data_IF_777975584485
#
_entry.id   IF_777975584485
#
_cell.length_a   1.000
_cell.length_b   1.000
_cell.length_c   1.000
_cell.angle_alpha   90.00
_cell.angle_beta   90.00
_cell.angle_gamma   90.00
#
_symmetry.space_group_name_H-M   'P 1'
#
loop_
_entity.id
_entity.type
_entity.pdbx_description
1 polymer ?
#
# COMPACT_ATOMS: atom_id res chain seq x y z
N UNK A 1 -7.87 -9.60 13.72
CA UNK A 1 -7.95 -8.65 15.51
C UNK A 1 -8.13 -10.04 16.36
N UNK A 2 -9.48 -10.44 15.83
CA UNK A 2 -10.11 -12.02 16.45
C UNK A 2 -8.93 -13.24 16.43
N UNK A 3 -8.47 -13.39 15.18
CA UNK A 3 -7.87 -13.68 15.22
C UNK A 3 -6.36 -14.30 16.43
N UNK A 4 -5.66 -12.99 16.35
CA UNK A 4 -4.96 -13.21 17.63
C UNK A 4 -5.22 -13.34 18.49
N UNK A 5 -6.74 -12.67 19.12
CA UNK A 5 -7.39 -12.96 20.49
C UNK A 5 -7.74 -14.31 20.84
N UNK A 6 -7.97 -15.09 19.56
CA UNK A 6 -8.49 -16.59 19.76
C UNK A 6 -7.07 -17.81 19.62
N UNK A 7 -5.91 -17.13 19.06
CA UNK A 7 -5.28 -17.91 19.16
C UNK A 7 -3.98 -17.95 20.19
N UNK A 8 -3.92 -16.19 20.54
CA UNK A 8 -2.61 -16.65 21.88
C UNK A 8 -3.24 -15.86 22.95
N UNK A 9 -4.92 -15.74 23.38
CA UNK A 9 -5.49 -15.15 24.54
C UNK A 9 -5.45 -13.59 24.28
N UNK A 10 -6.31 -13.09 25.15
CA UNK A 10 -6.97 -11.87 25.67
C UNK A 10 -6.05 -10.46 25.74
N UNK A 11 -4.61 -10.98 26.75
CA UNK A 11 -4.03 -10.31 26.65
C UNK A 11 -2.51 -10.12 25.67
N UNK A 12 -2.02 -11.40 24.95
CA UNK A 12 -1.28 -11.17 24.01
C UNK A 12 -1.51 -10.75 22.87
N UNK A 13 -3.17 -11.51 22.58
CA UNK A 13 -3.72 -11.05 21.60
C UNK A 13 -4.02 -9.14 21.36
N UNK A 14 -4.22 -8.02 22.26
CA UNK A 14 -4.32 -7.45 22.51
C UNK A 14 -2.54 -6.37 22.41
N UNK A 15 -1.62 -6.66 23.11
CA UNK A 15 -0.53 -6.55 22.59
C UNK A 15 0.06 -6.47 21.10
N UNK A 16 -0.36 -7.75 20.29
CA UNK A 16 -0.15 -7.40 19.15
C UNK A 16 -0.83 -6.67 18.07
N UNK A 17 -2.26 -6.46 18.43
CA UNK A 17 -3.10 -5.71 17.68
C UNK A 17 -2.69 -3.91 17.69
N UNK A 18 -2.11 -4.00 19.15
CA UNK A 18 -1.23 -2.51 19.38
C UNK A 18 -0.20 -2.53 18.53
N UNK A 19 0.46 -3.08 18.22
CA UNK A 19 1.75 -3.31 17.64
C UNK A 19 1.70 -3.41 15.85
N UNK A 20 0.92 -3.48 15.48
CA UNK A 20 0.26 -4.07 14.37
C UNK A 20 -0.75 -2.55 14.01
N UNK A 21 -1.31 -1.92 15.04
CA UNK A 21 -1.89 -0.70 14.78
C UNK A 21 -0.53 0.88 14.78
N UNK A 22 0.01 0.42 15.01
CA UNK A 22 1.38 1.65 15.01
C UNK A 22 2.26 1.27 14.10
N UNK A 23 2.13 0.14 13.58
CA UNK A 23 3.08 -0.49 11.93
C UNK A 23 1.75 0.23 10.86
N UNK A 24 0.86 0.06 10.96
CA UNK A 24 -0.16 1.17 10.15
C UNK A 24 0.00 2.52 10.16
N UNK A 25 -0.31 3.45 11.49
CA UNK A 25 0.43 4.66 11.61
C UNK A 25 1.36 5.19 11.26
N UNK A 26 2.64 4.16 11.24
CA UNK A 26 3.98 4.64 10.77
C UNK A 26 3.76 4.49 9.41
N UNK A 27 3.03 3.32 8.45
CA UNK A 27 3.06 2.93 7.29
C UNK A 27 2.31 4.34 6.73
N UNK A 28 1.30 4.96 7.41
CA UNK A 28 0.22 5.85 7.05
C UNK A 28 1.50 6.78 6.33
N UNK A 29 2.04 7.32 7.29
CA UNK A 29 3.18 8.87 7.82
C UNK A 29 3.85 8.59 6.44
N UNK A 30 4.48 7.51 6.48
CA UNK A 30 5.80 7.53 5.32
C UNK A 30 5.53 7.26 3.86
N UNK A 31 3.90 6.72 3.75
CA UNK A 31 3.57 6.92 2.06
C UNK A 31 3.52 8.45 2.35
N UNK A 32 2.31 8.94 3.34
CA UNK A 32 1.37 10.58 3.10
C UNK A 32 2.74 11.47 3.00
N UNK A 33 4.13 11.16 3.40
CA UNK A 33 5.43 11.86 3.10
C UNK A 33 6.19 12.07 1.61
N UNK A 34 5.89 10.44 1.20
CA UNK A 34 6.55 10.15 -0.26
C UNK A 34 5.63 10.74 -1.01
N UNK A 35 3.86 10.63 -0.52
CA UNK A 35 3.05 11.83 -1.58
C UNK A 35 3.32 12.94 -1.48
N UNK A 36 3.58 13.44 -0.44
CA UNK A 36 3.78 14.91 -0.33
C UNK A 36 5.00 15.78 -1.13
N UNK A 37 6.21 14.69 -0.94
CA UNK A 37 7.57 15.28 -1.49
C UNK A 37 7.05 15.03 -3.07
N UNK A 38 6.34 14.14 -3.44
CA UNK A 38 6.29 14.24 -4.86
C UNK A 38 5.32 15.24 -5.55
N UNK A 39 4.09 14.94 -4.62
CA UNK A 39 3.64 16.41 -5.05
C UNK A 39 4.01 17.79 -5.34
N UNK A 40 4.72 17.95 -4.21
CA UNK A 40 5.41 19.17 -3.84
C UNK A 40 6.98 19.36 -5.35
N UNK A 41 7.19 18.35 -5.69
CA UNK A 41 7.60 18.51 -6.57
C UNK A 41 7.54 18.89 -8.29
N UNK A 42 6.42 18.06 -8.46
CA UNK A 42 4.99 18.01 -9.59
C UNK A 42 4.71 19.00 -9.82
N UNK A 43 4.21 19.72 -9.36
CA UNK A 43 2.81 20.80 -8.72
C UNK A 43 2.61 21.84 -8.23
N UNK A 44 3.29 21.36 -6.95
CA UNK A 44 3.25 22.30 -5.89
C UNK A 44 4.68 23.05 -5.28
N UNK A 45 5.55 23.15 -5.83
CA UNK A 45 7.27 23.69 -5.73
C UNK A 45 7.06 24.35 -4.40
N UNK A 46 6.06 25.72 -4.22
CA UNK A 46 6.31 26.77 -3.66
C UNK A 46 5.42 26.47 -2.11
N UNK A 47 4.65 25.50 -2.52
CA UNK A 47 3.75 25.06 -1.30
C UNK A 47 5.00 24.32 -0.02
N UNK A 48 4.57 24.86 1.11
CA UNK A 48 5.36 23.55 2.52
C UNK A 48 4.45 22.29 2.59
N UNK A 49 5.14 21.83 3.34
CA UNK A 49 4.63 20.55 2.81
C UNK A 49 3.95 20.23 4.09
N UNK A 50 3.97 20.84 5.10
CA UNK A 50 2.74 20.69 6.85
C UNK A 50 1.51 21.46 5.51
N UNK A 51 1.12 22.20 4.51
CA UNK A 51 -0.55 22.40 3.80
C UNK A 51 -1.08 21.45 3.25
N UNK A 52 0.28 20.27 2.02
CA UNK A 52 -0.16 19.25 1.75
C UNK A 52 -0.56 18.67 2.28
N UNK A 53 0.00 18.47 3.52
CA UNK A 53 -0.12 16.67 4.52
C UNK A 53 -1.63 17.42 5.14
N UNK A 54 -1.80 18.51 5.66
CA UNK A 54 -3.04 18.73 6.32
C UNK A 54 -4.62 18.73 5.03
N UNK A 55 -4.31 19.03 3.99
CA UNK A 55 -5.13 18.78 3.22
C UNK A 55 -5.29 17.54 3.26
N UNK A 56 -4.32 16.20 2.79
CA UNK A 56 -4.74 14.98 2.67
C UNK A 56 -5.11 14.51 4.37
N UNK A 57 -4.78 14.81 5.05
CA UNK A 57 -5.14 14.64 6.49
C UNK A 57 -7.22 15.33 6.53
N UNK A 58 -7.28 15.88 6.48
CA UNK A 58 -8.78 16.51 6.36
C UNK A 58 -9.63 15.74 5.28
N UNK A 59 -9.27 15.37 4.23
CA UNK A 59 -9.69 14.40 3.13
C UNK A 59 -9.98 13.27 3.80
N UNK A 60 -8.71 12.50 4.41
CA UNK A 60 -9.00 11.44 4.90
C UNK A 60 -10.12 11.34 6.50
N UNK A 61 -10.30 12.32 7.19
CA UNK A 61 -10.74 12.47 8.34
C UNK A 61 -12.02 12.53 7.77
N UNK A 62 -12.35 13.81 6.93
CA UNK A 62 -14.25 13.15 6.57
C UNK A 62 -14.31 12.05 5.62
N UNK A 63 -13.84 11.24 4.86
CA UNK A 63 -14.34 9.97 4.52
C UNK A 63 -14.03 9.10 5.18
N UNK A 64 -13.36 9.25 6.22
CA UNK A 64 -13.42 8.17 7.17
C UNK A 64 -14.66 8.69 8.25
N UNK A 65 -15.03 9.57 8.83
CA UNK A 65 -16.63 9.82 9.57
C UNK A 65 -17.39 9.10 8.93
N UNK A 66 -17.71 8.96 7.36
CA UNK A 66 -18.80 8.41 6.88
C UNK A 66 -18.32 6.93 6.52
N UNK A 67 -17.66 6.19 7.35
CA UNK A 67 -17.35 5.01 7.25
C UNK A 67 -16.89 3.45 6.51
N UNK A 68 -16.77 2.64 6.51
CA UNK A 68 -15.98 2.03 5.65
C UNK A 68 -16.72 1.89 4.81
N UNK A 69 -18.09 1.59 4.60
CA UNK A 69 -19.13 1.27 3.45
C UNK A 69 -18.57 2.72 2.48
N UNK A 70 -18.63 4.13 2.71
CA UNK A 70 -18.01 5.47 1.91
C UNK A 70 -17.23 4.64 1.51
N UNK A 71 -15.89 4.87 2.30
CA UNK A 71 -14.31 4.44 1.53
C UNK A 71 -14.72 3.34 0.24
N UNK A 72 -15.54 2.48 0.46
CA UNK A 72 -15.63 1.23 -0.37
C UNK A 72 -16.05 1.78 -1.20
N UNK A 73 -17.55 2.13 -1.28
CA UNK A 73 -18.65 3.02 -2.80
C UNK A 73 -17.01 4.02 -3.90
N UNK A 74 -16.36 4.61 -2.42
CA UNK A 74 -15.15 5.74 -3.17
C UNK A 74 -14.70 4.84 -4.17
N UNK A 75 -14.22 3.79 -3.54
CA UNK A 75 -12.66 3.21 -4.07
C UNK A 75 -13.22 2.35 -5.17
N UNK A 76 -14.95 1.97 -5.64
CA UNK A 76 -15.17 1.52 -6.35
C UNK A 76 -15.32 2.45 -7.73
N UNK A 77 -16.13 3.93 -7.28
CA UNK A 77 -16.22 4.87 -7.94
C UNK A 77 -14.99 4.88 -8.62
N UNK A 78 -14.13 5.29 -8.05
CA UNK A 78 -12.72 5.62 -8.77
C UNK A 78 -11.77 4.40 -9.31
N UNK A 79 -12.04 3.35 -9.40
CA UNK A 79 -11.16 2.18 -9.82
C UNK A 79 -11.21 2.46 -11.14
N UNK A 80 -12.27 2.50 -11.94
CA UNK A 80 -12.80 2.52 -13.24
C UNK A 80 -11.56 3.41 -13.79
N UNK A 81 -12.12 4.50 -13.57
CA UNK A 81 -11.00 5.79 -13.92
C UNK A 81 -9.58 5.38 -14.25
N UNK A 82 -9.12 5.58 -12.77
CA UNK A 82 -7.80 4.86 -12.44
C UNK A 82 -7.45 3.99 -13.56
N UNK A 83 -7.73 3.06 -13.28
CA UNK A 83 -7.68 1.75 -14.66
C UNK A 83 -7.39 2.52 -16.13
N UNK A 84 -8.24 3.17 -16.09
CA UNK A 84 -8.32 3.73 -17.66
C UNK A 84 -7.50 4.62 -17.74
N UNK A 85 -6.71 5.61 -16.67
CA UNK A 85 -6.07 6.06 -17.26
C UNK A 85 -4.15 5.78 -17.19
N UNK A 86 -4.41 4.70 -16.32
CA UNK A 86 -3.01 3.87 -16.10
C UNK A 86 -3.30 3.25 -16.99
N UNK A 87 -3.84 2.52 -18.34
CA UNK A 87 -3.94 2.19 -19.86
C UNK A 87 -3.37 3.05 -20.46
N UNK A 88 -3.90 3.93 -20.16
CA UNK A 88 -3.49 4.70 -21.38
C UNK A 88 -2.51 5.68 -21.12
N UNK A 89 -1.94 5.92 -20.09
CA UNK A 89 -0.36 6.17 -20.05
C UNK A 89 0.31 5.06 -20.57
N UNK A 90 0.19 3.68 -20.66
CA UNK A 90 1.15 2.31 -20.70
C UNK A 90 0.92 2.38 -22.43
N UNK A 91 -0.31 2.71 -22.89
CA UNK A 91 -0.16 2.60 -23.79
C UNK A 91 0.09 3.36 -25.17
N UNK A 92 0.13 4.96 -24.49
CA UNK A 92 0.78 6.27 -25.14
C UNK A 92 2.22 6.06 -25.02
N UNK A 93 2.62 5.25 -24.02
CA UNK A 93 3.75 5.50 -24.05
C UNK A 93 4.87 4.48 -24.44
N UNK A 94 3.87 3.56 -25.90
CA UNK A 94 4.63 2.47 -26.37
C UNK A 94 5.40 2.99 -27.60
N UNK A 95 5.80 4.12 -28.05
CA UNK A 95 6.58 4.68 -29.26
C UNK A 95 8.10 4.61 -28.78
N UNK A 96 8.55 4.51 -26.87
CA UNK A 96 9.79 4.88 -26.50
C UNK A 96 10.02 3.26 -25.99
N UNK A 97 8.86 2.53 -26.35
CA UNK A 97 9.34 1.09 -25.90
C UNK A 97 10.88 0.12 -26.73
N UNK A 98 11.35 0.41 -26.10
CA UNK A 98 12.96 -0.56 -26.75
C UNK A 98 13.24 -2.04 -26.62
N UNK A 99 12.61 -3.04 -27.35
CA UNK A 99 12.38 -4.61 -27.09
C UNK A 99 13.76 -4.99 -26.52
N UNK A 100 15.11 -4.40 -26.97
CA UNK A 100 16.36 -4.82 -26.70
C UNK A 100 16.79 -4.73 -25.59
N UNK A 101 16.26 -3.59 -25.00
CA UNK A 101 16.36 -3.84 -23.08
C UNK A 101 16.08 -4.90 -22.33
N UNK A 102 15.37 -5.53 -22.93
CA UNK A 102 14.44 -6.48 -21.97
C UNK A 102 15.75 -7.61 -22.07
N UNK A 103 17.09 -7.67 -22.68
CA UNK A 103 17.98 -8.44 -22.97
C UNK A 103 19.22 -8.45 -22.33
N UNK A 104 20.07 -9.11 -21.26
CA UNK A 104 19.79 -10.07 -20.94
C UNK A 104 18.49 -10.61 -20.36
N UNK A 105 17.72 -11.56 -20.79
CA UNK A 105 16.39 -12.20 -19.80
C UNK A 105 17.53 -12.87 -18.66
N UNK A 106 16.83 -12.66 -17.73
CA UNK A 106 16.95 -12.97 -16.24
C UNK A 106 18.89 -12.50 -15.84
N UNK A 107 19.08 -11.73 -16.85
CA UNK A 107 20.27 -11.22 -16.05
C UNK A 107 21.08 -12.04 -14.88
N UNK A 108 20.97 -11.35 -13.86
CA UNK A 108 21.94 -12.01 -12.40
C UNK A 108 21.59 -13.35 -12.24
N UNK A 109 20.54 -14.16 -13.29
CA UNK A 109 19.87 -15.27 -12.85
C UNK A 109 18.80 -15.23 -12.15
N UNK A 110 17.85 -16.23 -12.29
CA UNK A 110 16.65 -16.66 -11.36
C UNK A 110 16.90 -16.62 -10.17
N UNK A 111 18.08 -16.99 -9.43
CA UNK A 111 17.57 -17.20 -7.77
C UNK A 111 17.94 -15.69 -7.59
N UNK A 112 18.51 -14.71 -7.95
CA UNK A 112 18.59 -13.52 -7.49
C UNK A 112 17.43 -12.34 -8.06
N UNK A 113 16.74 -13.34 -9.05
CA UNK A 113 15.57 -12.27 -9.10
C UNK A 113 14.48 -13.06 -8.62
N UNK A 114 14.49 -14.27 -8.02
CA UNK A 114 13.00 -14.41 -6.90
C UNK A 114 13.81 -13.46 -5.29
N UNK A 115 14.87 -13.93 -4.86
CA UNK A 115 15.50 -13.48 -3.91
C UNK A 115 14.86 -11.57 -3.66
N UNK A 116 14.92 -10.91 -5.01
CA UNK A 116 14.58 -9.81 -4.98
C UNK A 116 13.31 -9.47 -4.49
N UNK A 117 12.59 -10.21 -5.30
CA UNK A 117 10.85 -10.71 -5.21
C UNK A 117 10.27 -10.75 -4.25
N UNK A 118 11.03 -11.69 -3.25
CA UNK A 118 10.92 -12.23 -2.15
C UNK A 118 10.81 -10.91 -1.11
N UNK A 119 12.12 -10.54 -1.15
CA UNK A 119 12.43 -8.85 -0.22
C UNK A 119 11.27 -7.51 -0.98
N UNK A 120 11.47 -8.02 -1.76
CA UNK A 120 10.01 -6.76 -2.03
C UNK A 120 8.80 -7.32 -2.28
N UNK A 121 8.36 -8.57 -1.56
CA UNK A 121 7.13 -8.82 -1.31
C UNK A 121 6.04 -7.71 -0.34
N UNK A 122 6.48 -7.04 0.44
CA UNK A 122 6.39 -6.12 1.05
C UNK A 122 5.33 -5.00 0.57
N UNK A 123 5.58 -4.86 -0.63
CA UNK A 123 4.56 -4.27 -1.44
C UNK A 123 3.31 -4.44 -1.78
N UNK A 124 2.92 -5.67 -1.58
CA UNK A 124 1.67 -6.27 -1.13
C UNK A 124 1.08 -6.31 0.33
N UNK A 125 1.91 -6.07 1.25
CA UNK A 125 1.48 -5.88 2.81
C UNK A 125 -0.14 -5.58 2.98
N UNK A 126 -0.32 -4.54 2.37
CA UNK A 126 -1.53 -4.00 2.60
C UNK A 126 -2.59 -4.87 2.75
N UNK A 127 -2.33 -6.23 1.77
CA UNK A 127 -3.80 -7.03 1.92
C UNK A 127 -4.00 -7.78 3.43
N UNK A 128 -3.38 -7.31 4.30
CA UNK A 128 -3.60 -7.61 5.66
C UNK A 128 -5.10 -7.16 5.93
N UNK A 129 -5.27 -5.22 5.45
CA UNK A 129 -6.10 -4.49 5.57
C UNK A 129 -7.52 -5.67 5.43
N UNK A 130 -7.56 -6.83 4.21
CA UNK A 130 -8.37 -7.38 4.24
C UNK A 130 -9.28 -8.66 5.68
N UNK A 131 -8.30 -8.90 6.07
CA UNK A 131 -8.43 -9.62 7.86
C UNK A 131 -9.03 -8.39 8.29
N UNK A 132 -8.61 -7.56 8.54
CA UNK A 132 -9.21 -6.24 9.39
C UNK A 132 -10.34 -6.15 8.56
N UNK A 133 -11.14 -6.06 7.39
CA UNK A 133 -12.43 -5.94 7.28
C UNK A 133 -13.17 -7.17 7.16
N UNK A 134 -12.88 -8.45 7.18
CA UNK A 134 -13.65 -9.46 7.25
C UNK A 134 -14.91 -9.69 7.41
N UNK A 135 -14.98 -8.76 8.38
CA UNK A 135 -16.20 -8.83 9.51
C UNK A 135 -17.50 -7.92 8.40
N UNK A 136 -16.64 -7.11 7.69
CA UNK A 136 -17.51 -6.14 6.64
C UNK A 136 -18.24 -6.52 5.38
N UNK A 137 -17.46 -7.74 4.97
CA UNK A 137 -17.31 -9.01 4.30
C UNK A 137 -18.76 -9.50 4.35
N UNK A 138 -19.99 -9.69 2.90
CA UNK A 138 -21.18 -10.65 3.20
C UNK A 138 -21.27 -11.98 3.25
N UNK A 139 -19.47 -12.40 2.88
CA UNK A 139 -19.74 -13.93 3.19
C UNK A 139 -18.16 -14.19 3.61
N UNK A 140 -17.59 -15.50 3.79
CA UNK A 140 -16.45 -15.96 4.32
C UNK A 140 -15.75 -16.76 3.02
N UNK A 141 -16.60 -17.10 1.72
CA UNK A 141 -16.26 -17.27 0.52
C UNK A 141 -15.60 -16.28 -0.37
N UNK A 142 -16.40 -14.83 -0.38
CA UNK A 142 -16.09 -13.27 -0.82
C UNK A 142 -14.92 -13.51 -0.27
N UNK A 143 -14.40 -13.72 1.17
CA UNK A 143 -12.97 -13.17 1.41
C UNK A 143 -11.32 -13.64 0.74
N UNK A 144 -11.88 -14.74 0.63
CA UNK A 144 -10.60 -15.73 -0.21
C UNK A 144 -10.45 -15.51 -1.71
N UNK A 145 -11.64 -15.17 -2.14
CA UNK A 145 -11.96 -15.03 -4.13
C UNK A 145 -11.08 -13.50 -4.19
N UNK A 146 -11.63 -12.28 -3.31
CA UNK A 146 -11.32 -11.16 -3.43
C UNK A 146 -10.15 -10.57 -2.82
N UNK A 147 -9.09 -11.48 -1.88
CA UNK A 147 -7.73 -11.42 -1.48
C UNK A 147 -6.79 -12.02 -2.81
N UNK A 148 -7.60 -13.31 -3.91
CA UNK A 148 -6.65 -13.53 -4.54
C UNK A 148 -6.90 -12.83 -5.69
N UNK A 149 -8.01 -12.22 -6.17
CA UNK A 149 -8.24 -11.12 -7.23
C UNK A 149 -7.59 -9.94 -6.87
N UNK A 150 -7.63 -9.32 -5.72
CA UNK A 150 -6.61 -8.20 -4.78
C UNK A 150 -4.99 -8.43 -5.31
N UNK A 151 -4.60 -9.73 -5.19
CA UNK A 151 -3.11 -10.00 -5.49
C UNK A 151 -2.72 -10.00 -6.58
N UNK A 152 -3.71 -11.02 -7.49
CA UNK A 152 -3.84 -10.97 -9.35
C UNK A 152 -3.53 -9.76 -9.57
N UNK A 153 -4.67 -8.91 -9.40
CA UNK A 153 -4.84 -7.51 -10.46
C UNK A 153 -3.42 -6.00 -9.88
N UNK A 154 -2.96 -6.43 -8.44
CA UNK A 154 -1.89 -5.40 -8.08
C UNK A 154 -0.27 -6.32 -8.71
N UNK A 155 -0.78 -7.36 -9.04
CA UNK A 155 0.81 -7.88 -9.50
C UNK A 155 0.98 -7.78 -10.60
N UNK A 156 -0.46 -8.19 -11.54
CA UNK A 156 -0.69 -7.64 -12.90
C UNK A 156 -0.38 -5.99 -13.31
N UNK A 157 -0.66 -5.07 -12.84
CA UNK A 157 -0.70 -3.83 -12.61
C UNK A 157 1.19 -3.56 -12.84
N UNK A 158 1.91 -3.58 -11.38
CA UNK A 158 3.36 -3.54 -10.77
C UNK A 158 4.13 -4.55 -12.68
N UNK A 159 3.68 -5.47 -11.98
CA UNK A 159 4.06 -6.06 -13.30
C UNK A 159 4.28 -5.36 -14.69
N UNK A 160 3.50 -4.93 -15.18
CA UNK A 160 2.69 -4.01 -16.25
C UNK A 160 3.85 -2.95 -15.71
N UNK A 161 4.20 -2.04 -14.90
CA UNK A 161 4.66 -0.49 -14.84
C UNK A 161 6.31 -0.93 -15.01
N UNK A 162 6.61 -2.03 -13.99
CA UNK A 162 8.17 -2.50 -14.24
C UNK A 162 8.36 -3.07 -15.38
N UNK A 163 7.63 -4.44 -16.62
CA UNK A 163 8.03 -4.65 -17.53
C UNK A 163 7.78 -2.74 -18.85
N UNK A 164 7.43 -2.34 -18.72
CA UNK A 164 6.51 -0.88 -19.47
C UNK A 164 7.91 0.03 -19.19
N UNK A 165 9.00 -0.07 -17.85
CA UNK A 165 9.96 1.01 -17.60
C UNK A 165 11.10 0.32 -18.01
N UNK A 166 11.43 -1.23 -17.85
CA UNK A 166 12.35 -1.17 -18.63
C UNK A 166 12.63 -1.06 -20.39
N UNK A 167 11.80 -1.43 -20.83
CA UNK A 167 11.21 -0.97 -22.30
C UNK A 167 11.78 0.32 -22.33
N UNK A 168 11.01 1.38 -21.70
CA UNK A 168 11.39 2.71 -21.54
C UNK A 168 12.80 3.33 -21.55
N UNK A 169 13.65 2.64 -20.28
CA UNK A 169 14.68 3.35 -19.79
C UNK A 169 15.78 1.89 -19.91
N UNK A 170 17.28 2.68 -20.13
CA UNK A 170 18.34 1.75 -19.44
C UNK A 170 18.06 1.53 -18.35
N UNK A 171 18.80 0.39 -18.00
CA UNK A 171 18.87 -0.32 -16.88
C UNK A 171 19.70 0.38 -15.69
N UNK A 172 20.54 1.43 -15.90
CA UNK A 172 21.43 2.26 -15.08
C UNK A 172 20.74 3.36 -14.96
N UNK A 173 19.80 3.64 -15.83
CA UNK A 173 18.72 4.92 -15.49
C UNK A 173 17.65 4.52 -15.17
N UNK A 174 16.71 3.63 -15.30
CA UNK A 174 15.72 2.62 -14.12
C UNK A 174 16.01 2.97 -12.84
N UNK A 175 17.40 2.40 -12.70
CA UNK A 175 17.10 1.97 -11.26
C UNK A 175 17.16 3.46 -10.34
N UNK A 176 17.81 4.36 -10.92
CA UNK A 176 17.69 5.91 -10.43
C UNK A 176 16.30 6.73 -10.20
N UNK A 177 15.10 6.25 -11.09
CA UNK A 177 14.07 7.11 -11.61
C UNK A 177 13.44 6.81 -9.98
N UNK A 178 12.99 8.05 -9.15
CA UNK A 178 12.15 8.29 -8.31
C UNK A 178 10.62 7.82 -8.65
N UNK A 179 10.26 8.48 -9.93
CA UNK A 179 9.02 7.79 -10.72
C UNK A 179 8.84 7.95 -11.18
N UNK A 180 9.15 5.87 -12.04
CA UNK A 180 9.29 5.67 -13.36
C UNK A 180 7.83 6.39 -14.37
N UNK A 181 7.22 5.80 -14.24
CA UNK A 181 5.57 5.57 -14.39
C UNK A 181 5.00 7.67 -14.98
N UNK A 182 5.32 8.05 -13.73
CA UNK A 182 5.20 10.02 -13.59
C UNK A 182 6.34 10.34 -15.57
N UNK A 183 7.71 10.23 -15.30
CA UNK A 183 8.90 10.48 -15.82
C UNK A 183 7.87 9.55 -17.79
N UNK A 184 7.39 8.24 -17.61
CA UNK A 184 7.13 7.91 -18.84
C UNK A 184 5.73 9.29 -19.65
N UNK A 185 4.78 9.46 -18.37
CA UNK A 185 3.32 9.92 -18.73
C UNK A 185 4.33 11.72 -19.14
N UNK A 186 5.09 11.93 -18.73
CA UNK A 186 5.65 13.63 -19.29
C UNK A 186 6.26 13.50 -20.70
N UNK A 187 7.08 12.25 -21.01
CA UNK A 187 7.72 11.42 -22.11
C UNK A 187 6.84 11.44 -23.30
N UNK A 188 5.68 11.72 -22.79
CA UNK A 188 4.74 10.95 -24.26
C UNK A 188 4.22 12.73 -24.98
N UNK A 189 4.73 13.02 -26.15
CA UNK A 189 4.23 13.52 -26.90
C UNK A 189 3.49 13.63 -28.28
N UNK A 190 2.31 13.49 -28.70
CA UNK A 190 1.63 13.18 -29.62
C UNK A 190 1.29 14.29 -30.41
N UNK A 191 2.61 15.02 -31.06
CA UNK A 191 2.07 16.45 -31.60
C UNK A 191 1.33 17.83 -30.90
N UNK A 192 0.72 17.98 -31.43
CA UNK A 192 -0.32 19.36 -30.78
C UNK A 192 -1.36 18.72 -29.85
N UNK A 193 -2.09 18.27 -30.25
CA UNK A 193 -3.21 17.26 -29.06
C UNK A 193 -3.10 16.83 -28.11
N UNK A 194 -1.94 15.56 -27.93
CA UNK A 194 -1.55 15.34 -26.20
C UNK A 194 -0.04 15.07 -25.80
N UNK A 195 -0.22 16.09 -25.27
CA UNK A 195 0.30 16.88 -24.51
C UNK A 195 0.34 17.42 -23.02
N UNK A 196 1.04 17.21 -22.05
CA UNK A 196 1.14 17.36 -20.53
C UNK A 196 0.31 16.21 -20.01
N UNK A 197 0.08 14.71 -20.57
CA UNK A 197 -0.23 13.44 -19.90
C UNK A 197 0.10 13.34 -18.21
N UNK A 198 1.16 13.75 -18.16
CA UNK A 198 1.23 13.90 -16.75
C UNK A 198 0.73 14.48 -15.51
N UNK A 199 -0.15 14.97 -15.95
CA UNK A 199 -0.82 16.00 -15.10
C UNK A 199 -2.21 14.91 -14.58
N UNK A 200 -2.83 14.25 -15.81
CA UNK A 200 -4.00 13.07 -15.57
C UNK A 200 -3.04 11.97 -14.50
N UNK A 201 -1.66 11.71 -15.62
CA UNK A 201 -1.32 10.78 -14.29
C UNK A 201 -1.24 11.00 -12.33
N UNK A 202 -0.68 12.31 -12.76
CA UNK A 202 -0.42 12.24 -11.20
C UNK A 202 -1.91 13.10 -10.53
N UNK A 203 -2.93 13.54 -10.89
CA UNK A 203 -4.21 13.71 -10.18
C UNK A 203 -4.60 12.08 -10.24
N UNK A 204 -4.61 11.29 -10.95
CA UNK A 204 -5.02 9.58 -10.53
C UNK A 204 -4.33 9.01 -9.35
N UNK A 205 -3.10 9.06 -9.97
CA UNK A 205 -2.04 8.85 -8.79
C UNK A 205 -2.36 9.45 -7.00
N UNK A 206 -2.75 10.68 -6.85
CA UNK A 206 -2.92 11.30 -5.70
C UNK A 206 -4.24 11.12 -5.22
N UNK A 207 -5.53 10.05 -6.42
CA UNK A 207 -6.73 10.39 -5.85
C UNK A 207 -6.36 8.44 -5.40
N UNK A 208 -5.75 7.76 -5.95
CA UNK A 208 -5.84 6.38 -5.61
C UNK A 208 -5.11 6.23 -4.39
N UNK A 209 -4.47 6.92 -4.28
CA UNK A 209 -3.60 7.18 -2.92
C UNK A 209 -4.19 7.48 -1.78
N UNK A 210 -4.76 8.65 -1.85
CA UNK A 210 -5.95 8.86 -1.26
C UNK A 210 -6.43 7.87 -0.74
N UNK A 211 -7.30 7.37 -1.19
CA UNK A 211 -8.23 6.13 -0.85
C UNK A 211 -7.66 4.82 -0.28
N UNK A 212 -6.21 4.54 -0.66
CA UNK A 212 -5.53 3.93 -0.25
C UNK A 212 -5.23 4.40 1.43
N UNK A 213 -4.63 5.36 1.56
CA UNK A 213 -3.91 5.76 2.62
C UNK A 213 -5.08 5.96 3.86
N UNK A 214 -6.51 5.98 3.51
CA UNK A 214 -7.71 6.13 4.07
C UNK A 214 -8.46 4.96 4.52
N UNK A 215 -8.49 3.87 3.71
CA UNK A 215 -8.67 2.54 3.97
C UNK A 215 -7.19 1.73 5.18
N UNK A 216 -6.27 1.87 4.64
CA UNK A 216 -4.81 2.13 6.33
C UNK A 216 -5.25 2.72 7.44
N UNK A 217 -5.47 3.67 7.28
CA UNK A 217 -5.99 4.80 8.46
C UNK A 217 -7.38 4.49 9.18
N UNK A 218 -8.28 3.57 8.67
CA UNK A 218 -9.59 3.47 9.09
C UNK A 218 -9.41 2.02 9.92
N UNK A 219 -8.26 1.53 8.87
CA UNK A 219 -7.79 -0.08 9.65
C UNK A 219 -7.00 0.08 10.79
N UNK A 220 -6.00 1.12 10.90
CA UNK A 220 -5.43 1.52 12.13
C UNK A 220 -6.65 1.56 13.56
N UNK A 221 -7.65 2.46 13.08
CA UNK A 221 -8.59 2.98 13.55
C UNK A 221 -9.40 1.58 14.03
N UNK A 222 -9.68 0.95 13.45
CA UNK A 222 -10.46 -0.52 13.70
C UNK A 222 -9.36 -1.04 14.59
N UNK A 223 -8.43 -1.55 14.57
CA UNK A 223 -7.46 -2.13 15.21
C UNK A 223 -7.44 -1.49 17.04
N UNK A 224 -7.35 -0.31 16.75
CA UNK A 224 -7.34 0.42 18.06
C UNK A 224 -8.86 0.19 18.86
N UNK A 225 -9.88 0.29 18.37
CA UNK A 225 -11.41 0.46 19.21
C UNK A 225 -11.42 -1.01 18.89
N UNK A 226 -11.25 -2.34 18.87
CA UNK A 226 -11.07 -3.25 18.76
C UNK A 226 -10.21 -3.93 20.07
N UNK A 227 -9.07 -3.39 20.41
CA UNK A 227 -8.49 -3.75 21.83
C UNK A 227 -9.07 -2.71 23.13
N UNK A 228 -9.90 -2.00 22.32
CA UNK A 228 -9.99 -0.99 23.67
C UNK A 228 -11.66 -1.30 23.77
N UNK A 229 -12.67 -1.84 22.92
CA UNK A 229 -13.65 -2.19 23.00
C UNK A 229 -14.57 -1.27 22.50
N UNK A 230 -14.30 0.27 21.44
CA UNK A 230 -14.83 0.82 22.05
C UNK A 230 -15.95 1.30 20.69
N UNK A 231 -17.42 1.74 21.22
CA UNK A 231 -18.52 1.71 20.13
C UNK A 231 -18.35 3.03 19.26
N UNK A 232 -17.36 4.00 20.12
CA UNK A 232 -17.33 5.16 18.55
C UNK A 232 -15.53 5.55 18.59
N UNK A 233 -15.71 5.54 17.13
CA UNK A 233 -14.55 5.65 16.27
C UNK A 233 -13.93 6.80 16.08
N UNK A 234 -15.36 8.13 16.23
CA UNK A 234 -14.83 9.55 15.85
C UNK A 234 -13.74 10.16 16.47
N UNK A 235 -13.67 9.66 18.44
CA UNK A 235 -12.69 10.84 19.06
C UNK A 235 -11.26 9.70 18.65
N UNK A 236 -11.50 8.75 18.47
CA UNK A 236 -9.83 7.84 17.73
C UNK A 236 -9.51 8.26 16.81
N UNK A 237 -10.27 8.57 15.06
CA UNK A 237 -10.66 9.58 13.56
C UNK A 237 -9.33 10.86 14.53
N UNK A 238 -9.97 11.83 15.08
CA UNK A 238 -9.24 12.95 15.49
C UNK A 238 -8.08 12.80 15.99
N UNK A 239 -7.70 12.17 16.88
CA UNK A 239 -6.59 12.18 17.53
C UNK A 239 -5.27 11.39 16.87
N UNK A 240 -5.71 10.16 15.86
CA UNK A 240 -4.60 9.16 15.46
C UNK A 240 -4.67 10.45 13.59
N UNK A 241 -5.35 10.92 13.25
CA UNK A 241 -5.10 11.98 12.54
C UNK A 241 -4.04 13.14 12.38
N UNK A 242 -3.89 13.49 13.78
CA UNK A 242 -3.59 14.14 14.63
C UNK A 242 -1.61 14.01 14.80
N UNK A 243 -1.71 12.58 14.78
CA UNK A 243 -0.56 11.81 15.12
C UNK A 243 0.19 11.84 13.94
N UNK A 244 -0.68 11.24 12.82
CA UNK A 244 -0.32 10.63 11.66
C UNK A 244 0.51 11.75 10.84
N UNK A 245 -0.46 13.30 11.15
CA UNK A 245 0.17 14.61 10.16
C UNK A 245 1.45 14.90 11.10
N UNK A 246 1.38 14.80 12.93
CA UNK A 246 3.18 15.23 12.91
C UNK A 246 3.80 14.35 12.40
N UNK A 247 3.85 12.68 12.60
CA UNK A 247 4.28 11.68 12.34
C UNK A 247 4.98 11.79 10.61
N UNK A 248 3.97 12.29 9.88
CA UNK A 248 4.34 12.89 8.40
C UNK A 248 5.32 13.68 8.76
N UNK A 249 5.56 14.71 8.91
CA UNK A 249 6.31 15.47 9.06
C UNK A 249 7.76 15.52 9.76
N UNK A 250 7.73 14.87 10.74
CA UNK A 250 8.88 14.15 11.49
C UNK A 250 9.48 13.31 10.37
N UNK A 251 9.09 12.90 9.70
CA UNK A 251 9.64 11.64 8.32
C UNK A 251 10.62 12.89 7.67
N UNK A 252 11.67 12.02 7.45
CA UNK A 252 13.05 12.84 6.37
C UNK A 252 12.21 13.03 5.22
N UNK A 253 12.56 13.44 4.58
CA UNK A 253 12.75 13.48 2.91
C UNK A 253 12.65 12.24 2.09
N UNK A 254 11.88 11.66 0.93
CA UNK A 254 12.32 10.91 0.01
C UNK A 254 13.58 10.75 0.07
N UNK A 255 14.15 12.01 -0.09
CA UNK A 255 15.58 11.79 -0.86
C UNK A 255 17.01 11.29 0.04
N UNK A 256 16.40 11.73 1.77
CA UNK A 256 17.19 11.25 2.44
C UNK A 256 16.58 9.84 2.90
N UNK A 257 15.17 9.47 2.69
CA UNK A 257 15.08 7.83 3.19
C UNK A 257 15.32 7.09 1.81
N UNK A 258 15.58 7.47 0.90
CA UNK A 258 16.23 6.37 -0.27
C UNK A 258 17.47 6.05 -0.26
N UNK A 259 18.36 6.64 0.39
CA UNK A 259 20.22 6.39 1.22
C UNK A 259 20.20 5.55 1.82
N UNK A 260 19.32 6.19 3.45
CA UNK A 260 19.03 5.11 4.31
C UNK A 260 18.14 4.36 5.18
N UNK A 261 17.18 4.89 4.34
CA UNK A 261 15.71 4.31 5.29
C UNK A 261 15.26 3.08 4.51
N UNK A 262 14.56 3.46 2.83
CA UNK A 262 14.14 2.54 1.96
C UNK A 262 15.05 1.21 1.94
N UNK A 263 16.20 0.94 1.89
CA UNK A 263 16.74 -0.49 1.97
C UNK A 263 16.34 -1.17 3.16
N UNK A 264 16.59 -0.49 4.32
CA UNK A 264 16.45 -1.48 5.40
C UNK A 264 15.05 -1.43 5.57
N UNK A 265 13.91 -0.86 5.58
CA UNK A 265 12.41 -0.48 5.60
C UNK A 265 12.04 -2.08 4.52
N UNK A 266 12.52 -1.67 3.34
CA UNK A 266 12.09 -2.79 2.12
C UNK A 266 13.03 -4.10 2.46
N UNK A 267 14.06 -4.26 2.76
CA UNK A 267 14.32 -5.19 3.52
C UNK A 267 13.45 -5.80 4.42
N UNK A 268 13.07 -5.10 5.67
CA UNK A 268 12.82 -5.48 6.94
C UNK A 268 11.07 -5.48 6.92
N UNK A 269 10.74 -5.07 5.81
CA UNK A 269 8.97 -4.98 5.78
C UNK A 269 8.41 -6.19 5.31
N UNK A 270 8.90 -7.04 4.59
CA UNK A 270 8.22 -8.36 4.87
C UNK A 270 8.16 -9.10 6.11
N UNK A 271 9.13 -8.83 7.07
CA UNK A 271 9.02 -9.50 8.49
C UNK A 271 8.07 -8.81 9.30
N UNK A 272 7.85 -7.58 9.02
CA UNK A 272 7.17 -6.55 9.62
C UNK A 272 5.26 -6.75 9.29
N UNK A 273 4.92 -7.05 7.98
CA UNK A 273 3.47 -7.38 7.30
C UNK A 273 3.47 -9.41 7.65
N UNK A 274 4.44 -9.61 7.26
CA UNK A 274 4.05 -11.42 7.40
C UNK A 274 4.30 -12.31 8.54
N UNK A 275 5.45 -11.68 9.30
CA UNK A 275 5.22 -12.54 10.92
C UNK A 275 4.57 -11.90 11.30
N UNK A 276 3.59 -11.33 11.96
CA UNK A 276 2.63 -11.88 12.86
C UNK A 276 1.49 -12.89 12.19
N UNK A 277 1.23 -12.96 10.92
CA UNK A 277 0.67 -13.78 10.01
C UNK A 277 1.15 -14.91 10.57
N UNK A 278 2.39 -15.44 9.81
CA UNK A 278 3.16 -16.24 10.32
C UNK A 278 2.86 -17.05 11.68
N UNK A 279 3.08 -16.23 12.36
CA UNK A 279 3.15 -16.64 13.99
C UNK A 279 1.68 -17.26 14.50
N UNK A 280 0.25 -16.29 13.45
CA UNK A 280 -0.90 -16.94 14.16
C UNK A 280 -0.99 -18.13 13.80
N UNK A 281 -1.07 -18.07 11.98
CA UNK A 281 -1.08 -19.47 11.57
C UNK A 281 0.07 -20.10 11.81
N UNK A 282 1.14 -20.54 12.54
CA UNK A 282 1.51 -21.39 12.89
C UNK A 282 1.09 -22.02 13.89
N UNK A 283 0.47 -20.92 15.17
CA UNK A 283 0.40 -21.46 16.24
C UNK A 283 -1.58 -21.95 16.24
N UNK A 284 -2.26 -21.27 15.59
CA UNK A 284 -3.17 -22.03 14.68
C UNK A 284 -2.92 -23.49 13.90
N UNK A 285 -2.48 -23.62 13.37
CA UNK A 285 -1.80 -25.08 12.78
C UNK A 285 -1.50 -26.31 13.98
N UNK A 286 -0.68 -25.67 14.95
CA UNK A 286 -0.62 -26.36 16.22
C UNK A 286 -1.18 -26.83 16.93
N UNK A 287 -2.13 -25.93 17.65
CA UNK A 287 -3.19 -25.80 18.46
C UNK A 287 -4.43 -26.59 17.86
N UNK A 288 -4.95 -26.34 16.45
CA UNK A 288 -6.00 -26.93 16.04
C UNK A 288 -5.52 -28.66 15.67
N UNK A 289 -3.92 -29.28 15.78
CA UNK A 289 -3.55 -30.62 15.78
C UNK A 289 -3.34 -31.17 17.00
N UNK A 290 -3.30 -29.98 18.06
CA UNK A 290 -3.63 -30.76 19.58
C UNK A 290 -5.13 -31.09 19.83
N UNK A 291 -6.15 -30.01 19.74
CA UNK A 291 -7.38 -30.37 19.64
C UNK A 291 -7.65 -31.59 19.27
N UNK A 292 -7.46 -31.88 17.56
CA UNK A 292 -7.83 -33.17 16.36
C UNK A 292 -6.94 -34.52 17.42
N UNK A 293 -5.55 -34.00 17.85
CA UNK A 293 -5.24 -35.44 18.72
C UNK A 293 -6.05 -35.50 20.20
N UNK A 294 -6.24 -34.65 20.75
CA UNK A 294 -7.30 -35.13 21.86
C UNK A 294 -8.76 -35.48 21.97
N UNK A 295 -8.83 -35.30 20.62
CA UNK A 295 -10.74 -35.79 20.52
C UNK A 295 -10.73 -37.16 19.71
N UNK A 296 -9.30 -37.73 19.57
CA UNK A 296 -9.01 -39.11 19.16
C UNK A 296 -8.94 -39.93 20.38
N UNK A 297 -8.47 -39.35 21.18
CA UNK A 297 -7.54 -40.67 22.34
C UNK A 297 -8.63 -40.54 23.25
N UNK A 298 -10.13 -39.90 23.03
CA UNK A 298 -11.44 -40.11 24.14
C UNK A 298 -12.50 -40.45 23.01
#
# INVERSE_FOLDING_TARGET
MEIFDEALGKKIGMLLNLIFCLILLLSISITLREFTDATKVYLLNETPPGFIVGLFIIAIVFVSFLGLESIGRVAKLFSYPLIFAFITVILLSFKRFQAYRLYPLLGYGAGATLENGLIRSSAYGEIILLGIFAKALNSTKDFGIVGRRGILISGAVISTVLFSTILSFPYFIAGELMDPVYIMASLIDYGRFFQRIEVVFIFTWNLSTLIGLTAVFYGAVACYTHVFDMNDKKPIIVSFAFIVYILTLIVPTVSIMLDYVVPNLRQLGWVGFYTPILIAWLIWFFFKRRKQAYAKEN
#
